data_IF_715835575774
#
_entry.id   IF_715835575774
#
_cell.length_a   1.000
_cell.length_b   1.000
_cell.length_c   1.000
_cell.angle_alpha   90.00
_cell.angle_beta   90.00
_cell.angle_gamma   90.00
#
_symmetry.space_group_name_H-M   'P 1'
#
loop_
_entity.id
_entity.type
_entity.pdbx_description
1 polymer ?
#
# COMPACT_ATOMS: atom_id res chain seq x y z
N UNK A 1 -12.63 28.65 14.24
CA UNK A 1 -12.44 27.61 13.27
C UNK A 1 -10.82 27.19 13.66
N UNK A 2 -10.59 25.62 13.79
CA UNK A 2 -9.64 24.88 14.40
C UNK A 2 -8.27 25.14 13.48
N UNK A 3 -8.92 25.54 12.14
CA UNK A 3 -7.97 26.13 10.92
C UNK A 3 -7.78 27.45 11.42
N UNK A 4 -8.23 28.35 12.10
CA UNK A 4 -7.32 29.54 12.24
C UNK A 4 -6.46 30.06 13.58
N UNK A 5 -6.44 28.45 14.72
CA UNK A 5 -5.59 28.70 15.80
C UNK A 5 -4.81 27.89 15.40
N UNK A 6 -4.00 27.24 14.46
CA UNK A 6 -3.04 26.76 13.54
C UNK A 6 -1.91 27.45 12.93
N UNK A 7 -2.32 28.97 13.09
CA UNK A 7 -1.87 29.91 12.44
C UNK A 7 -1.49 31.02 13.80
N UNK A 8 -2.19 30.87 14.89
CA UNK A 8 -1.27 32.01 15.64
C UNK A 8 -0.91 31.04 17.07
N UNK A 9 0.73 31.02 16.85
CA UNK A 9 2.08 30.44 17.87
C UNK A 9 1.80 31.16 18.86
N UNK A 10 0.75 30.94 20.13
CA UNK A 10 1.10 31.62 21.20
C UNK A 10 1.19 30.17 21.84
N UNK A 11 1.97 30.13 22.82
CA UNK A 11 1.79 28.94 23.42
C UNK A 11 0.76 28.63 24.53
N UNK A 12 -0.10 29.75 25.03
CA UNK A 12 -1.52 29.64 25.21
C UNK A 12 -2.63 28.65 24.51
N UNK A 13 -2.09 28.38 23.34
CA UNK A 13 -3.31 27.86 22.51
C UNK A 13 -3.22 26.05 22.44
N UNK A 14 -1.42 25.66 22.81
CA UNK A 14 -0.88 24.34 22.79
C UNK A 14 -2.34 23.37 23.82
N UNK A 15 -2.31 23.79 25.27
CA UNK A 15 -3.08 22.99 25.68
C UNK A 15 -4.62 23.32 25.50
N UNK A 16 -5.74 24.41 25.01
CA UNK A 16 -6.51 23.98 24.15
C UNK A 16 -6.82 22.95 23.21
N UNK A 17 -5.57 22.96 22.16
CA UNK A 17 -5.57 22.42 20.94
C UNK A 17 -5.52 20.82 21.65
N UNK A 18 -4.67 20.36 22.57
CA UNK A 18 -4.92 19.26 23.31
C UNK A 18 -5.90 18.32 23.77
N UNK A 19 -6.85 19.65 24.91
CA UNK A 19 -8.13 19.66 25.08
C UNK A 19 -8.97 19.61 23.50
N UNK A 20 -8.93 19.84 22.49
CA UNK A 20 -9.46 19.73 21.13
C UNK A 20 -9.46 19.00 20.72
N UNK A 21 -7.95 17.94 20.66
CA UNK A 21 -7.64 17.32 19.99
C UNK A 21 -8.23 15.56 20.51
N UNK A 22 -8.49 15.74 21.74
CA UNK A 22 -8.67 14.51 22.77
C UNK A 22 -10.89 14.17 23.02
N UNK A 23 -11.02 15.30 23.10
CA UNK A 23 -12.63 15.69 23.74
C UNK A 23 -13.46 16.27 22.44
N UNK A 24 -13.11 17.11 21.45
CA UNK A 24 -13.89 17.17 20.55
C UNK A 24 -14.97 16.15 19.77
N UNK A 25 -16.38 15.92 19.46
CA UNK A 25 -17.24 15.31 19.24
C UNK A 25 -16.98 15.38 17.35
N UNK A 26 -16.12 16.24 16.90
CA UNK A 26 -16.27 16.29 15.57
C UNK A 26 -14.86 15.40 14.90
N UNK A 27 -14.43 14.66 15.01
CA UNK A 27 -13.23 14.12 14.06
C UNK A 27 -12.64 15.06 13.11
N UNK A 28 -13.15 15.96 11.81
CA UNK A 28 -12.20 16.89 11.65
C UNK A 28 -11.57 17.83 12.60
N UNK A 29 -12.25 18.52 13.54
CA UNK A 29 -11.90 19.18 14.78
C UNK A 29 -10.67 18.82 15.65
N UNK A 30 -10.89 17.36 15.51
CA UNK A 30 -9.67 17.05 16.54
C UNK A 30 -8.58 16.71 15.30
N UNK A 31 -8.57 16.06 14.17
CA UNK A 31 -7.74 16.01 13.40
C UNK A 31 -7.07 17.17 13.13
N UNK A 32 -7.83 18.76 13.02
CA UNK A 32 -6.98 19.75 12.66
C UNK A 32 -6.34 20.50 13.76
N UNK A 33 -7.09 20.07 15.31
CA UNK A 33 -5.90 20.31 16.45
C UNK A 33 -4.85 20.00 16.56
N UNK A 34 -4.90 18.19 15.97
CA UNK A 34 -3.78 17.27 16.29
C UNK A 34 -2.08 18.28 14.67
N UNK A 35 -3.36 18.16 13.97
CA UNK A 35 -2.46 19.08 12.51
C UNK A 35 -1.77 20.55 13.06
N UNK A 36 -2.20 21.18 13.84
CA UNK A 36 -1.71 22.16 14.25
C UNK A 36 -0.58 22.17 15.29
N UNK A 37 -1.02 21.12 16.43
CA UNK A 37 -0.23 20.70 17.53
C UNK A 37 1.19 19.98 16.66
N UNK A 38 1.45 19.68 15.60
CA UNK A 38 2.56 18.81 14.88
C UNK A 38 3.45 20.29 14.18
N UNK A 39 2.72 20.95 13.69
CA UNK A 39 3.09 22.27 12.83
C UNK A 39 3.67 23.20 13.56
N UNK A 40 3.57 23.23 15.23
CA UNK A 40 3.89 24.33 16.31
C UNK A 40 5.08 23.00 16.55
N UNK A 41 5.30 22.27 16.49
CA UNK A 41 5.96 21.47 17.26
C UNK A 41 6.69 21.49 18.85
N UNK A 42 5.03 21.51 19.09
CA UNK A 42 5.35 21.57 20.55
C UNK A 42 5.56 20.58 21.52
N UNK A 43 6.19 20.12 21.69
CA UNK A 43 7.13 19.19 23.03
C UNK A 43 6.63 18.14 23.96
N UNK A 44 5.56 19.41 24.07
CA UNK A 44 4.27 18.92 25.58
C UNK A 44 3.14 17.95 25.33
N UNK A 45 3.10 18.30 24.11
CA UNK A 45 2.10 17.39 22.99
C UNK A 45 2.64 15.82 22.96
N UNK A 46 3.54 15.56 22.81
CA UNK A 46 4.38 14.20 22.47
C UNK A 46 3.41 13.05 23.41
N UNK A 47 3.66 13.15 24.90
CA UNK A 47 3.03 12.00 25.30
C UNK A 47 1.28 12.23 25.60
N UNK A 48 0.90 13.02 25.42
CA UNK A 48 -0.78 13.30 25.54
C UNK A 48 -0.90 12.33 24.02
N UNK A 49 -0.32 13.07 22.68
CA UNK A 49 -0.51 12.22 21.67
C UNK A 49 -0.36 11.00 21.28
N UNK A 50 0.59 10.25 22.30
CA UNK A 50 0.71 8.97 22.04
C UNK A 50 -0.17 8.25 23.20
N UNK A 51 -0.80 9.06 23.76
CA UNK A 51 -1.73 8.14 24.76
C UNK A 51 -3.68 8.92 23.92
N UNK A 52 -3.33 9.32 23.10
CA UNK A 52 -4.24 9.11 22.30
C UNK A 52 -4.61 8.57 21.29
N UNK A 53 -3.66 7.95 20.94
CA UNK A 53 -3.29 6.70 19.63
C UNK A 53 -4.27 5.35 20.70
N UNK A 54 -4.07 5.33 21.77
CA UNK A 54 -4.52 4.07 22.83
C UNK A 54 -5.65 4.05 22.54
N UNK A 55 -6.58 5.43 22.58
CA UNK A 55 -8.34 5.12 22.61
C UNK A 55 -8.74 5.45 20.94
N UNK A 56 -8.05 6.07 20.30
CA UNK A 56 -8.74 6.71 18.96
C UNK A 56 -8.86 5.65 17.93
N UNK A 57 -10.53 5.48 16.88
CA UNK A 57 -10.77 4.17 16.20
C UNK A 57 -10.39 4.73 15.31
N UNK A 58 -10.61 5.95 14.95
CA UNK A 58 -10.81 6.50 13.06
C UNK A 58 -9.36 6.60 12.96
N UNK A 59 -8.95 5.79 12.28
CA UNK A 59 -7.50 5.82 11.28
C UNK A 59 -6.72 6.43 10.62
N UNK A 60 -7.86 7.61 10.06
CA UNK A 60 -7.39 8.71 9.76
C UNK A 60 -6.62 9.66 10.71
N UNK A 61 -7.14 9.76 11.75
CA UNK A 61 -6.72 10.96 13.04
C UNK A 61 -5.65 9.96 13.68
N UNK A 62 -5.36 8.32 13.78
CA UNK A 62 -3.87 7.73 13.81
C UNK A 62 -3.10 8.34 13.26
N UNK A 63 -3.25 8.09 11.67
CA UNK A 63 -1.82 9.03 10.90
C UNK A 63 -1.94 9.92 11.31
N UNK A 64 -2.75 10.87 11.02
CA UNK A 64 -2.66 12.52 11.68
C UNK A 64 -1.53 12.74 12.90
N UNK A 65 -1.92 12.08 13.98
CA UNK A 65 -1.19 11.71 15.27
C UNK A 65 0.08 11.25 15.03
N UNK A 66 0.22 10.35 14.35
CA UNK A 66 2.01 9.77 13.82
C UNK A 66 2.63 11.05 13.32
N UNK A 67 2.02 11.54 12.22
CA UNK A 67 2.51 12.43 11.68
C UNK A 67 3.11 13.73 12.47
N UNK A 68 2.27 14.30 13.08
CA UNK A 68 2.46 15.32 14.38
C UNK A 68 3.72 14.80 15.29
N UNK A 69 3.40 13.45 15.97
CA UNK A 69 4.34 13.34 16.78
C UNK A 69 5.95 13.16 15.98
N UNK A 70 6.21 12.75 14.62
CA UNK A 70 7.13 12.78 14.09
C UNK A 70 7.44 14.51 14.08
N UNK A 71 6.49 15.32 13.29
CA UNK A 71 6.72 16.64 13.08
C UNK A 71 7.42 17.35 14.99
N UNK A 72 6.58 17.23 15.61
CA UNK A 72 7.30 17.49 17.03
C UNK A 72 8.89 17.23 16.93
N UNK A 73 9.24 15.33 17.50
CA UNK A 73 10.33 14.95 17.42
C UNK A 73 10.55 14.20 16.30
N UNK A 74 10.97 13.60 15.37
CA UNK A 74 11.28 12.79 14.85
C UNK A 74 12.39 11.84 15.03
N UNK A 75 13.21 12.50 16.12
CA UNK A 75 14.41 11.36 16.72
C UNK A 75 13.98 10.62 18.03
N UNK A 76 13.34 11.62 19.05
CA UNK A 76 12.43 10.70 19.73
C UNK A 76 11.33 9.40 19.56
N UNK A 77 10.81 10.06 18.49
CA UNK A 77 9.47 8.73 17.89
C UNK A 77 10.08 7.93 17.18
N UNK A 78 11.26 7.99 16.40
CA UNK A 78 12.15 6.65 15.72
C UNK A 78 12.86 6.18 17.11
N UNK A 79 13.41 6.35 17.90
CA UNK A 79 14.04 5.57 19.16
C UNK A 79 13.21 5.06 20.08
N UNK A 80 11.74 5.89 20.26
CA UNK A 80 11.06 4.74 20.80
C UNK A 80 10.24 3.65 19.76
N UNK A 81 10.36 3.78 18.66
CA UNK A 81 9.30 2.88 17.41
C UNK A 81 9.34 1.48 18.20
N UNK A 82 10.27 0.56 18.34
CA UNK A 82 10.23 -0.72 18.79
C UNK A 82 9.51 -0.81 19.94
N UNK A 83 9.53 0.11 20.87
CA UNK A 83 8.52 -0.02 22.41
C UNK A 83 6.81 0.10 21.68
N UNK A 84 6.51 0.92 21.03
CA UNK A 84 5.17 1.57 20.49
C UNK A 84 4.58 0.06 20.11
N UNK A 85 3.17 0.27 20.20
CA UNK A 85 1.64 -0.53 19.69
C UNK A 85 1.90 -0.98 18.75
N UNK A 86 1.75 -2.24 18.06
CA UNK A 86 1.55 -2.74 16.70
C UNK A 86 0.60 -1.65 15.89
N UNK A 87 -0.50 -0.71 16.31
CA UNK A 87 -1.23 -0.06 15.59
C UNK A 87 0.00 1.63 15.08
N UNK A 88 0.85 1.68 16.26
CA UNK A 88 1.61 2.97 16.24
C UNK A 88 2.44 2.16 14.64
N UNK A 89 3.10 1.32 14.85
CA UNK A 89 4.16 0.73 14.15
C UNK A 89 3.88 0.66 12.59
N UNK A 90 2.24 -0.40 12.97
CA UNK A 90 2.07 -0.30 11.40
C UNK A 90 1.53 0.87 10.45
N UNK A 91 0.87 1.75 11.55
CA UNK A 91 0.92 3.19 10.81
C UNK A 91 2.17 4.29 10.33
N UNK A 92 3.48 4.12 10.86
CA UNK A 92 4.62 4.55 11.10
C UNK A 92 5.14 3.86 9.56
N UNK A 93 4.76 2.42 9.70
CA UNK A 93 5.06 1.50 7.99
C UNK A 93 4.48 2.44 6.96
N UNK A 94 3.14 3.06 6.83
CA UNK A 94 2.36 3.67 6.13
C UNK A 94 2.92 4.63 5.40
N UNK A 95 3.57 5.68 7.02
CA UNK A 95 3.60 7.12 6.01
C UNK A 95 5.15 7.25 6.39
N UNK A 96 5.90 6.90 6.84
CA UNK A 96 7.65 6.67 6.68
C UNK A 96 8.17 6.55 5.42
N UNK A 97 9.19 7.71 5.45
CA UNK A 97 9.97 7.05 3.75
C UNK A 97 10.92 6.82 3.72
N UNK A 98 11.54 6.29 5.10
CA UNK A 98 13.30 6.39 5.46
C UNK A 98 13.47 4.52 5.51
N UNK A 99 14.10 4.07 4.02
CA UNK A 99 14.20 2.90 3.86
C UNK A 99 14.96 1.75 5.04
N UNK A 100 15.67 2.20 5.86
CA UNK A 100 16.59 1.84 7.24
C UNK A 100 14.74 1.49 8.09
N UNK A 101 14.35 2.03 8.25
CA UNK A 101 12.95 2.07 9.27
C UNK A 101 11.61 0.96 8.77
N UNK A 102 11.74 1.25 7.75
CA UNK A 102 10.73 0.41 6.39
C UNK A 102 11.52 -1.19 6.28
N UNK A 103 12.56 -1.47 6.64
CA UNK A 103 13.29 -2.61 6.44
C UNK A 103 13.44 -3.46 7.99
N UNK A 104 13.76 -2.47 8.92
CA UNK A 104 13.06 -3.21 10.29
C UNK A 104 12.10 -3.34 10.55
N UNK A 105 11.07 -2.79 10.24
CA UNK A 105 9.62 -2.85 10.12
C UNK A 105 9.24 -4.12 9.44
N UNK A 106 9.65 -4.34 7.99
CA UNK A 106 9.75 -6.01 7.46
C UNK A 106 9.71 -7.23 8.29
N UNK A 107 10.46 -6.83 9.37
CA UNK A 107 11.15 -7.79 10.56
C UNK A 107 9.94 -8.07 11.42
N UNK A 108 8.98 -7.20 11.60
CA UNK A 108 8.48 -7.07 12.29
C UNK A 108 7.65 -8.62 12.96
N UNK A 109 7.63 -9.05 14.59
CA UNK A 109 6.60 -10.14 14.70
C UNK A 109 5.24 -9.99 14.66
N UNK A 110 4.34 -8.48 14.55
CA UNK A 110 3.28 -8.13 13.99
C UNK A 110 2.98 -8.23 12.66
N UNK A 111 2.33 -9.11 12.29
CA UNK A 111 1.62 -9.32 10.86
C UNK A 111 1.06 -8.40 9.86
N UNK A 112 0.78 -7.23 10.69
CA UNK A 112 0.19 -5.99 10.24
C UNK A 112 1.37 -4.96 9.69
N UNK A 113 2.07 -5.04 11.21
CA UNK A 113 3.38 -3.93 10.60
C UNK A 113 4.27 -4.35 9.49
N UNK A 114 4.61 -5.80 9.30
CA UNK A 114 5.26 -6.38 8.49
C UNK A 114 4.88 -6.02 6.66
N UNK A 115 3.42 -6.29 6.63
CA UNK A 115 2.34 -6.10 5.35
C UNK A 115 2.47 -4.88 5.07
N UNK A 116 2.38 -3.86 6.13
CA UNK A 116 2.53 -2.14 5.83
C UNK A 116 3.98 -2.00 5.40
N UNK A 117 4.68 -2.55 6.44
CA UNK A 117 6.34 -2.04 5.50
C UNK A 117 6.94 -3.02 4.09
N UNK A 118 6.44 -3.89 4.10
CA UNK A 118 6.62 -4.58 2.78
C UNK A 118 5.92 -3.78 1.29
N UNK A 119 4.46 -3.07 1.76
CA UNK A 119 4.27 -1.80 0.99
C UNK A 119 4.53 -0.65 1.04
N UNK A 120 5.36 -0.32 2.25
CA UNK A 120 5.77 0.70 2.41
C UNK A 120 7.36 0.73 1.26
N UNK A 121 8.04 -0.80 1.76
CA UNK A 121 8.93 -0.73 0.59
C UNK A 121 8.89 -0.62 -0.96
N UNK A 122 7.59 -1.09 -1.25
CA UNK A 122 7.30 -1.03 -2.91
C UNK A 122 7.03 0.52 -3.51
N UNK A 123 6.58 1.24 -2.40
CA UNK A 123 5.89 3.00 -2.68
C UNK A 123 7.22 3.91 -2.52
N UNK A 124 8.22 3.35 -2.02
CA UNK A 124 10.45 4.26 -1.49
C UNK A 124 10.46 3.58 -2.54
N UNK A 125 10.68 2.39 -3.20
CA UNK A 125 11.37 1.76 -4.53
C UNK A 125 12.53 1.98 -4.81
N UNK A 126 13.54 2.20 -3.44
CA UNK A 126 14.59 2.65 -3.35
C UNK A 126 15.61 1.11 -4.09
N UNK A 127 16.95 0.91 -4.38
CA UNK A 127 17.66 -0.20 -4.18
C UNK A 127 17.50 -1.69 -3.21
N UNK A 128 17.54 -1.08 -1.82
CA UNK A 128 17.67 -1.86 -0.81
C UNK A 128 16.34 -2.66 -0.33
N UNK A 129 15.21 -1.66 -1.03
CA UNK A 129 13.90 -1.87 -0.71
C UNK A 129 13.36 -2.76 -1.50
N UNK A 130 14.18 -2.47 -3.14
CA UNK A 130 13.75 -3.69 -4.09
C UNK A 130 14.13 -5.10 -3.53
N UNK A 131 15.61 -5.04 -3.42
CA UNK A 131 16.64 -6.26 -2.91
C UNK A 131 15.65 -7.17 -1.56
N UNK A 132 14.82 -6.26 -1.01
CA UNK A 132 14.37 -6.98 0.27
C UNK A 132 12.65 -7.60 -0.23
N UNK A 133 12.34 -6.94 -1.06
CA UNK A 133 11.07 -7.10 -1.87
C UNK A 133 11.10 -8.75 -2.73
N UNK A 134 12.59 -8.20 -3.48
CA UNK A 134 12.83 -9.65 -3.67
C UNK A 134 13.12 -11.24 -3.36
N UNK A 135 13.27 -11.13 -2.02
CA UNK A 135 12.78 -12.33 -0.73
C UNK A 135 11.88 -12.60 -0.39
N UNK A 136 10.75 -11.13 -0.15
CA UNK A 136 9.54 -11.69 0.01
C UNK A 136 8.68 -12.35 -0.69
N UNK A 137 9.05 -12.22 -2.47
CA UNK A 137 8.00 -12.57 -3.16
C UNK A 137 8.59 -14.06 -3.49
N UNK A 138 9.81 -14.27 -2.82
CA UNK A 138 10.46 -16.03 -2.42
C UNK A 138 9.84 -16.27 -1.30
N UNK A 139 9.14 -15.63 -0.26
CA UNK A 139 8.69 -16.34 0.94
C UNK A 139 7.93 -17.61 0.96
N UNK A 140 7.87 -18.35 2.23
CA UNK A 140 6.94 -19.31 2.27
C UNK A 140 5.61 -19.39 2.49
N UNK A 141 5.15 -18.40 2.71
CA UNK A 141 3.86 -17.65 2.84
C UNK A 141 3.23 -17.26 1.91
N UNK A 142 2.36 -17.62 1.25
CA UNK A 142 1.36 -17.23 0.16
C UNK A 142 1.19 -15.98 0.39
N UNK A 143 1.10 -15.49 1.69
CA UNK A 143 0.08 -13.94 2.13
C UNK A 143 1.44 -12.96 2.18
N UNK A 144 2.40 -13.29 2.12
CA UNK A 144 3.86 -12.57 2.06
C UNK A 144 4.24 -12.02 0.44
N UNK A 145 3.95 -13.59 -0.05
CA UNK A 145 4.24 -13.43 -1.61
C UNK A 145 3.23 -12.50 -2.49
N UNK A 146 1.91 -12.58 -2.12
CA UNK A 146 1.20 -11.38 -2.58
C UNK A 146 1.05 -10.30 -2.30
N UNK A 147 1.30 -9.29 -1.00
CA UNK A 147 2.15 -8.63 -0.56
C UNK A 147 3.19 -7.88 -1.60
N UNK A 148 3.88 -8.96 -1.89
CA UNK A 148 5.18 -8.76 -1.94
C UNK A 148 5.26 -8.44 -3.56
N UNK A 149 4.40 -9.20 -4.45
CA UNK A 149 3.94 -8.87 -5.79
C UNK A 149 3.50 -7.78 -5.84
N UNK A 150 2.47 -7.48 -5.21
CA UNK A 150 1.40 -6.31 -5.57
C UNK A 150 2.83 -4.69 -5.16
N UNK A 151 3.95 -4.85 -4.05
CA UNK A 151 4.31 -4.00 -3.77
C UNK A 151 5.67 -3.65 -4.48
N UNK A 152 5.93 -4.85 -5.43
CA UNK A 152 6.78 -4.97 -6.84
C UNK A 152 6.04 -4.09 -8.00
N UNK A 153 4.64 -4.35 -8.04
CA UNK A 153 3.84 -3.41 -9.23
C UNK A 153 3.53 -2.41 -8.13
N UNK A 154 3.78 -1.93 -7.43
CA UNK A 154 3.71 -0.51 -7.27
C UNK A 154 5.00 0.50 -7.34
N UNK A 155 5.85 -0.71 -7.16
CA UNK A 155 7.17 -0.20 -7.15
C UNK A 155 7.64 0.17 -8.74
N UNK A 156 6.62 -0.18 -9.98
CA UNK A 156 7.16 -0.08 -11.17
C UNK A 156 8.07 -1.26 -11.41
N UNK A 157 8.36 -2.26 -10.87
CA UNK A 157 9.81 -2.93 -10.88
C UNK A 157 9.20 -4.15 -11.76
N UNK A 158 9.57 -4.40 -12.96
CA UNK A 158 9.28 -5.66 -14.23
C UNK A 158 10.64 -6.37 -13.26
N UNK A 159 10.48 -7.33 -13.13
CA UNK A 159 11.71 -8.27 -12.92
C UNK A 159 11.28 -9.85 -13.24
N UNK A 160 12.34 -10.60 -14.00
CA UNK A 160 12.06 -11.90 -14.07
C UNK A 160 11.13 -12.98 -12.56
N UNK A 161 12.09 -12.93 -11.62
CA UNK A 161 11.20 -12.79 -10.56
C UNK A 161 9.89 -12.64 -10.32
N UNK A 162 9.50 -11.84 -10.71
CA UNK A 162 7.81 -11.19 -10.44
C UNK A 162 7.37 -12.18 -11.73
N UNK A 163 7.90 -11.93 -12.94
CA UNK A 163 6.81 -13.05 -14.17
C UNK A 163 7.05 -14.59 -13.71
N UNK A 164 7.88 -15.21 -12.99
CA UNK A 164 7.48 -16.39 -12.50
C UNK A 164 6.40 -16.69 -11.37
N UNK A 165 6.15 -15.75 -10.69
CA UNK A 165 4.65 -15.78 -10.06
C UNK A 165 3.50 -15.79 -11.13
N UNK A 166 3.17 -15.69 -12.10
CA UNK A 166 2.67 -15.93 -13.04
C UNK A 166 1.89 -17.57 -12.89
N UNK A 167 2.59 -17.91 -12.69
CA UNK A 167 2.51 -19.46 -12.47
C UNK A 167 2.66 -20.06 -10.99
N UNK A 168 2.30 -19.37 -9.92
CA UNK A 168 2.24 -18.93 -8.53
C UNK A 168 1.22 -20.64 -8.02
N UNK A 169 1.52 -21.52 -6.98
CA UNK A 169 0.83 -22.63 -6.69
C UNK A 169 -0.46 -21.73 -5.70
N UNK A 170 -0.47 -20.98 -5.54
CA UNK A 170 -1.37 -19.90 -4.54
C UNK A 170 -2.50 -19.12 -5.74
N UNK A 171 -3.57 -19.29 -6.19
CA UNK A 171 -4.10 -18.77 -7.26
C UNK A 171 -4.36 -17.03 -6.74
N UNK A 172 -4.55 -16.78 -5.58
CA UNK A 172 -4.44 -15.12 -5.31
C UNK A 172 -3.10 -14.75 -5.56
N UNK A 173 -1.99 -15.24 -5.35
CA UNK A 173 -0.61 -14.94 -5.74
C UNK A 173 -0.47 -14.56 -7.53
N UNK A 174 -1.00 -15.68 -8.07
CA UNK A 174 -0.94 -15.58 -9.65
C UNK A 174 -1.71 -14.44 -9.68
N UNK A 175 -3.18 -13.93 -9.36
CA UNK A 175 -3.84 -12.95 -9.80
C UNK A 175 -3.02 -11.54 -9.33
N UNK A 176 -3.02 -11.46 -7.94
CA UNK A 176 -2.29 -10.33 -7.77
C UNK A 176 -0.62 -9.77 -8.94
N UNK A 177 -0.16 -11.18 -9.00
CA UNK A 177 0.96 -10.66 -9.97
C UNK A 177 0.55 -10.19 -11.44
N UNK A 178 -0.63 -10.69 -12.02
CA UNK A 178 -0.93 -10.22 -13.33
C UNK A 178 -1.50 -8.67 -13.29
N UNK A 179 -1.91 -8.19 -12.32
CA UNK A 179 -2.10 -6.59 -11.63
C UNK A 179 -0.38 -5.97 -11.78
N UNK A 180 0.47 -6.65 -11.40
CA UNK A 180 1.58 -6.07 -11.07
C UNK A 180 2.46 -5.94 -12.10
N UNK A 181 2.52 -7.14 -13.10
CA UNK A 181 2.46 -7.07 -14.31
C UNK A 181 2.01 -5.89 -15.35
N UNK A 182 1.04 -5.64 -15.24
CA UNK A 182 0.30 -4.55 -15.71
C UNK A 182 0.79 -3.46 -15.37
N UNK A 183 1.32 -3.12 -14.07
CA UNK A 183 1.81 -1.79 -13.85
C UNK A 183 3.38 -1.47 -13.78
N UNK A 184 4.03 -2.89 -13.59
CA UNK A 184 5.31 -2.97 -13.96
C UNK A 184 6.62 -3.15 -15.02
N UNK A 185 5.61 -3.85 -16.00
CA UNK A 185 6.16 -3.80 -17.35
C UNK A 185 5.37 -3.12 -18.57
N UNK A 186 6.46 -3.27 -19.45
CA UNK A 186 6.30 -2.58 -20.63
C UNK A 186 4.79 -3.22 -21.66
N UNK A 187 3.78 -2.43 -21.75
CA UNK A 187 2.56 -3.04 -22.78
C UNK A 187 2.72 -4.32 -23.17
N UNK A 188 3.80 -4.18 -24.42
CA UNK A 188 3.97 -5.82 -25.10
C UNK A 188 4.71 -6.93 -24.59
N UNK A 189 5.09 -6.86 -23.52
CA UNK A 189 5.86 -7.37 -22.33
C UNK A 189 4.34 -8.35 -22.06
N UNK A 190 3.83 -7.26 -21.25
CA UNK A 190 2.50 -7.80 -20.28
C UNK A 190 1.71 -8.55 -21.39
N UNK A 191 1.07 -7.80 -22.25
CA UNK A 191 0.10 -8.74 -23.52
C UNK A 191 0.87 -9.98 -23.78
N UNK A 192 2.27 -10.23 -24.25
CA UNK A 192 2.97 -11.03 -24.16
C UNK A 192 2.71 -12.37 -23.08
N UNK A 193 2.28 -12.41 -22.12
CA UNK A 193 2.45 -13.35 -20.57
C UNK A 193 1.31 -13.22 -20.36
N UNK A 194 0.68 -12.41 -20.86
CA UNK A 194 -1.40 -12.79 -20.77
C UNK A 194 -1.76 -14.06 -21.41
N UNK A 195 -1.09 -14.37 -22.48
CA UNK A 195 -1.50 -15.16 -23.46
C UNK A 195 -1.66 -16.45 -22.85
N UNK A 196 -0.83 -16.85 -22.17
CA UNK A 196 -0.85 -18.24 -21.35
C UNK A 196 -1.88 -18.18 -19.92
N UNK A 197 -1.92 -16.51 -19.50
CA UNK A 197 -2.99 -16.75 -18.23
C UNK A 197 -4.65 -16.85 -18.71
N UNK A 198 -4.80 -16.63 -19.99
CA UNK A 198 -6.40 -17.21 -20.60
C UNK A 198 -6.25 -18.88 -20.29
N UNK A 199 -5.59 -19.37 -20.03
CA UNK A 199 -5.95 -20.65 -20.20
C UNK A 199 -5.37 -21.32 -18.43
N UNK A 200 -5.50 -20.21 -17.37
CA UNK A 200 -5.52 -20.49 -15.96
C UNK A 200 -6.79 -21.11 -15.93
N UNK A 201 -6.81 -21.90 -14.69
CA UNK A 201 -7.98 -22.70 -14.35
C UNK A 201 -8.52 -22.42 -13.17
N UNK A 202 -8.04 -20.81 -12.54
CA UNK A 202 -8.69 -19.86 -11.85
C UNK A 202 -9.27 -18.94 -12.41
N UNK A 203 -10.58 -18.64 -12.80
CA UNK A 203 -11.38 -17.53 -13.56
C UNK A 203 -10.91 -16.52 -13.04
N UNK A 204 -10.85 -15.92 -11.99
CA UNK A 204 -10.47 -14.50 -11.36
C UNK A 204 -9.09 -14.10 -12.15
N UNK A 205 -7.96 -14.94 -12.27
CA UNK A 205 -7.15 -14.67 -12.69
C UNK A 205 -7.13 -14.48 -14.49
N UNK A 206 -8.44 -15.58 -14.74
CA UNK A 206 -8.32 -15.02 -16.46
C UNK A 206 -9.13 -13.63 -16.63
N UNK A 207 -9.75 -13.37 -15.79
CA UNK A 207 -11.09 -12.07 -15.47
C UNK A 207 -9.58 -11.25 -15.56
N UNK A 208 -8.90 -10.98 -14.45
CA UNK A 208 -7.74 -9.89 -14.66
C UNK A 208 -6.87 -9.66 -15.43
N UNK A 209 -6.43 -10.82 -16.08
CA UNK A 209 -5.98 -10.97 -17.43
C UNK A 209 -6.80 -10.14 -18.66
N UNK A 210 -7.64 -10.31 -18.64
CA UNK A 210 -8.69 -9.70 -19.68
C UNK A 210 -8.61 -8.44 -19.33
N UNK A 211 -9.04 -7.58 -18.41
CA UNK A 211 -8.77 -6.77 -17.79
C UNK A 211 -7.69 -5.86 -18.27
N UNK A 212 -6.54 -6.67 -17.96
CA UNK A 212 -5.35 -6.18 -18.39
C UNK A 212 -5.21 -5.58 -20.46
N UNK A 213 -5.87 -7.08 -20.97
CA UNK A 213 -5.35 -7.06 -22.21
C UNK A 213 -6.36 -5.78 -23.08
N UNK A 214 -7.47 -5.82 -22.07
CA UNK A 214 -8.52 -4.31 -22.63
C UNK A 214 -7.71 -3.24 -22.12
N UNK A 215 -7.06 -3.10 -21.14
CA UNK A 215 -6.50 -1.77 -21.11
C UNK A 215 -5.01 -1.35 -21.74
N UNK A 216 -4.13 -2.46 -22.38
CA UNK A 216 -3.00 -2.01 -23.68
C UNK A 216 -4.01 -1.91 -24.49
N UNK A 217 -4.87 -2.53 -25.20
CA UNK A 217 -5.63 -2.35 -26.15
C UNK A 217 -4.94 -2.44 -27.48
N UNK A 218 -5.34 -1.82 -28.84
CA UNK A 218 -4.73 -2.09 -29.95
C UNK A 218 -4.88 -3.38 -30.41
N UNK A 219 -4.22 -3.27 -31.83
CA UNK A 219 -4.21 -4.70 -32.86
C UNK A 219 -4.02 -5.55 -32.14
N UNK A 220 -2.72 -6.13 -31.41
CA UNK A 220 -2.05 -7.28 -30.78
C UNK A 220 -2.99 -7.44 -29.86
N UNK A 221 -3.54 -6.53 -29.15
CA UNK A 221 -4.68 -7.29 -27.78
C UNK A 221 -6.07 -7.92 -28.97
N UNK A 222 -6.57 -7.21 -29.87
CA UNK A 222 -7.56 -7.35 -30.83
C UNK A 222 -7.29 -9.49 -30.94
N UNK A 223 -5.92 -9.42 -31.71
CA UNK A 223 -5.54 -10.45 -32.10
C UNK A 223 -5.42 -11.43 -31.69
N UNK A 224 -5.17 -11.16 -30.07
CA UNK A 224 -4.76 -11.97 -28.93
C UNK A 224 -5.80 -12.47 -28.42
N UNK A 225 -7.29 -11.84 -28.23
CA UNK A 225 -8.11 -12.37 -27.78
C UNK A 225 -8.97 -13.02 -29.49
N UNK A 226 -8.90 -12.71 -30.10
CA UNK A 226 -9.74 -13.15 -31.43
C UNK A 226 -9.35 -14.45 -31.68
N UNK A 227 -7.84 -15.02 -31.09
CA UNK A 227 -7.36 -16.63 -31.22
C UNK A 227 -8.42 -17.32 -30.11
N UNK A 228 -8.67 -16.81 -29.02
CA UNK A 228 -8.92 -17.36 -27.42
C UNK A 228 -10.83 -16.81 -27.51
N UNK A 229 -11.30 -16.76 -28.41
CA UNK A 229 -13.03 -16.34 -28.98
C UNK A 229 -13.91 -17.48 -27.91
N UNK A 230 -13.01 -19.42 -28.71
CA UNK A 230 -13.40 -20.37 -27.75
C UNK A 230 -13.35 -20.85 -26.82
N UNK A 231 -13.42 -20.11 -26.01
CA UNK A 231 -12.50 -20.56 -24.24
C UNK A 231 -13.34 -21.41 -23.68
N UNK A 232 -13.15 -22.22 -23.05
CA UNK A 232 -14.29 -23.18 -22.44
C UNK A 232 -14.98 -22.97 -21.26
N UNK A 233 -14.74 -21.87 -20.91
CA UNK A 233 -15.67 -21.29 -19.72
C UNK A 233 -16.80 -20.39 -20.87
N UNK A 234 -18.12 -19.85 -20.43
CA UNK A 234 -18.57 -19.22 -20.64
C UNK A 234 -18.56 -17.42 -20.61
N UNK A 235 -18.27 -17.28 -19.00
CA UNK A 235 -18.05 -16.16 -18.34
C UNK A 235 -16.86 -15.31 -19.32
N UNK A 236 -15.88 -16.31 -18.97
CA UNK A 236 -14.72 -15.94 -20.06
C UNK A 236 -15.39 -15.52 -21.71
N UNK A 237 -15.65 -16.65 -22.46
CA UNK A 237 -16.14 -15.92 -23.80
C UNK A 237 -17.28 -15.07 -23.86
N UNK A 238 -17.56 -14.56 -22.92
CA UNK A 238 -18.66 -13.19 -22.81
C UNK A 238 -17.86 -12.43 -22.28
N UNK A 239 -16.79 -12.18 -21.52
CA UNK A 239 -15.72 -11.07 -21.49
C UNK A 239 -14.89 -11.05 -22.35
N UNK A 240 -14.74 -11.78 -22.96
CA UNK A 240 -13.74 -11.86 -24.45
C UNK A 240 -14.47 -10.91 -25.35
N UNK A 241 -16.01 -11.17 -26.20
CA UNK A 241 -16.68 -10.28 -26.33
C UNK A 241 -16.75 -8.88 -26.23
N UNK A 242 -17.13 -9.14 -24.88
CA UNK A 242 -17.31 -7.48 -24.36
C UNK A 242 -16.02 -7.01 -24.66
N UNK A 243 -14.76 -7.52 -24.32
CA UNK A 243 -13.74 -6.43 -24.26
C UNK A 243 -13.41 -6.39 -26.13
N UNK A 244 -13.21 -7.36 -26.76
CA UNK A 244 -13.02 -7.26 -28.16
C UNK A 244 -14.07 -5.69 -28.95
N UNK A 245 -15.36 -5.90 -28.46
CA UNK A 245 -16.54 -4.68 -28.91
C UNK A 245 -15.27 -3.26 -28.54
N UNK A 246 -14.72 -3.58 -27.82
CA UNK A 246 -14.31 -2.05 -27.17
C UNK A 246 -12.57 -1.90 -27.88
N UNK A 247 -11.86 -2.73 -28.04
CA UNK A 247 -10.73 -2.63 -29.21
C UNK A 247 -9.91 -2.23 -30.91
#
# INVERSE_FOLDING_TARGET
SATALGEIGESSSVGSLLATSQHDVDAHVRKAAIDALGKIGAPEAFEPLIDLIKIEKYTDIIEKVVEALINIDSARFMSGLASYSGIIRTTAARIITDPAVLLALSEDEDRSVKFAAIQGLGRIATQEALDRLSRFIMDPDPEIRKIAVTAMGDAHCCSPELLQHLTDDDPWVRFYTVKAVAMACEPETALEKMEAILQDSFIPVVMSALDVIRGIGGQAAYELLDRHREHPNEDVRAKIEEVLSYL
#
